data_IF_930291725145
#
_entry.id   IF_930291725145
#
_cell.length_a   1.000
_cell.length_b   1.000
_cell.length_c   1.000
_cell.angle_alpha   90.00
_cell.angle_beta   90.00
_cell.angle_gamma   90.00
#
_symmetry.space_group_name_H-M   'P 1'
#
loop_
_entity.id
_entity.type
_entity.pdbx_description
1 polymer ?
#
# COMPACT_ATOMS: atom_id res chain seq x y z
N UNK A 1 -12.19 -12.77 1.10
CA UNK A 1 -12.24 -11.57 0.99
C UNK A 1 -12.20 -10.15 1.90
N UNK A 2 -11.24 -9.86 2.04
CA UNK A 2 -11.47 -8.80 3.22
C UNK A 2 -11.13 -6.94 2.31
N UNK A 3 -11.45 -5.99 3.07
CA UNK A 3 -11.68 -5.19 2.75
C UNK A 3 -11.63 -4.24 3.94
N UNK A 4 -11.47 -2.73 4.02
CA UNK A 4 -11.05 -1.86 4.77
C UNK A 4 -11.31 -0.54 4.61
N UNK A 5 -11.64 0.13 5.93
CA UNK A 5 -11.47 1.78 6.19
C UNK A 5 -11.37 2.33 7.59
N UNK A 6 -10.69 3.94 7.11
CA UNK A 6 -10.49 4.14 8.59
C UNK A 6 -11.41 5.65 8.94
N UNK A 7 -12.02 5.66 9.68
CA UNK A 7 -12.69 6.68 10.25
C UNK A 7 -12.24 7.36 11.33
N UNK A 8 -12.97 8.67 11.36
CA UNK A 8 -11.90 9.77 12.51
C UNK A 8 -13.03 9.21 14.26
N UNK A 9 -14.16 8.63 13.95
CA UNK A 9 -14.70 7.89 14.95
C UNK A 9 -15.52 7.07 14.03
N UNK A 10 -15.56 5.84 14.98
CA UNK A 10 -15.30 4.50 15.56
C UNK A 10 -17.44 4.06 14.88
N UNK A 11 -17.96 3.86 13.61
CA UNK A 11 -19.36 3.42 13.57
C UNK A 11 -19.64 2.87 14.68
N UNK A 12 -20.94 2.96 14.95
CA UNK A 12 -21.67 2.32 15.86
C UNK A 12 -22.53 1.06 15.02
N UNK A 13 -22.90 0.96 14.09
CA UNK A 13 -22.92 -0.12 13.28
C UNK A 13 -22.28 -0.02 11.94
N UNK A 14 -21.17 -0.83 11.74
CA UNK A 14 -20.76 -0.98 10.44
C UNK A 14 -21.38 -1.79 9.67
N UNK A 15 -22.24 -2.44 10.02
CA UNK A 15 -23.10 -3.05 8.51
C UNK A 15 -24.31 -2.10 8.12
N UNK A 16 -24.90 -1.20 8.93
CA UNK A 16 -25.20 0.17 8.16
C UNK A 16 -24.74 0.99 7.66
N UNK A 17 -23.43 0.63 7.09
CA UNK A 17 -22.50 1.41 6.06
C UNK A 17 -22.57 0.95 4.40
N UNK A 18 -22.35 1.74 3.49
CA UNK A 18 -22.15 1.21 2.21
C UNK A 18 -20.50 0.38 2.44
N UNK A 19 -20.58 -1.01 1.40
CA UNK A 19 -21.73 -1.18 0.36
C UNK A 19 -22.49 -2.16 1.15
N UNK A 20 -22.67 -2.77 3.10
CA UNK A 20 -23.31 -3.46 3.27
C UNK A 20 -24.58 -3.60 3.12
N UNK A 21 -24.90 -2.00 3.45
CA UNK A 21 -26.36 -1.55 3.82
C UNK A 21 -27.01 -2.22 2.06
N UNK A 22 -26.72 -2.23 1.02
CA UNK A 22 -26.72 -2.52 -0.06
C UNK A 22 -26.84 -4.06 -0.32
N UNK A 23 -25.75 -4.83 0.48
CA UNK A 23 -25.47 -6.07 0.04
C UNK A 23 -25.97 -6.71 1.51
N UNK A 24 -27.37 -7.19 1.18
CA UNK A 24 -27.41 -7.26 2.93
C UNK A 24 -27.52 -8.81 3.10
N UNK A 25 -27.42 -9.46 1.77
CA UNK A 25 -27.05 -11.39 1.18
C UNK A 25 -25.74 -11.68 1.77
N UNK A 26 -24.75 -10.45 2.02
CA UNK A 26 -23.40 -11.06 2.51
C UNK A 26 -23.47 -11.01 4.27
N UNK A 27 -22.59 -11.55 4.69
CA UNK A 27 -22.66 -11.58 6.40
C UNK A 27 -21.15 -11.30 6.58
N UNK A 28 -20.68 -10.46 6.57
CA UNK A 28 -19.59 -9.76 6.88
C UNK A 28 -19.05 -9.49 8.47
N UNK A 29 -17.92 -10.47 8.57
CA UNK A 29 -17.33 -10.20 10.11
C UNK A 29 -16.86 -8.58 10.26
N UNK A 30 -16.89 -7.78 11.13
CA UNK A 30 -15.97 -6.35 11.33
C UNK A 30 -15.23 -7.11 12.26
N UNK A 31 -13.94 -6.51 12.36
CA UNK A 31 -12.45 -6.22 13.38
C UNK A 31 -12.45 -4.41 13.64
N UNK A 32 -12.26 -4.05 14.65
CA UNK A 32 -11.62 -2.38 14.59
C UNK A 32 -10.59 -2.55 15.31
N UNK A 33 -9.74 -1.80 15.15
CA UNK A 33 -8.39 -1.40 15.67
C UNK A 33 -8.04 -0.28 15.53
N UNK A 34 -7.66 0.65 16.59
CA UNK A 34 -7.57 2.23 16.92
C UNK A 34 -5.59 2.27 16.05
N UNK A 35 -5.85 3.19 15.41
CA UNK A 35 -4.62 3.56 14.12
C UNK A 35 -4.44 4.80 14.31
N UNK A 36 -3.17 5.11 14.64
CA UNK A 36 -3.27 6.80 15.07
C UNK A 36 -4.21 7.20 15.95
N UNK A 37 -5.10 8.57 15.57
CA UNK A 37 -5.87 9.15 16.06
C UNK A 37 -7.26 8.90 14.96
N UNK A 38 -7.20 7.79 14.22
CA UNK A 38 -8.61 6.99 13.54
C UNK A 38 -9.01 5.21 14.09
N UNK A 39 -10.07 5.32 14.07
CA UNK A 39 -10.68 3.92 13.63
C UNK A 39 -10.43 2.93 12.36
N UNK A 40 -9.45 1.81 12.41
CA UNK A 40 -9.65 1.12 11.13
C UNK A 40 -10.61 0.05 11.50
N UNK A 41 -11.32 -0.03 10.49
CA UNK A 41 -12.42 -0.87 10.33
C UNK A 41 -12.24 -1.84 9.30
N UNK A 42 -11.93 -3.41 9.69
CA UNK A 42 -11.48 -4.31 8.59
C UNK A 42 -12.86 -5.05 8.44
N UNK A 43 -13.63 -5.35 7.28
CA UNK A 43 -14.65 -6.17 7.18
C UNK A 43 -14.08 -7.88 6.37
N UNK A 44 -14.05 -8.76 7.03
CA UNK A 44 -14.15 -10.06 6.16
C UNK A 44 -15.24 -10.60 5.64
N UNK A 45 -15.29 -10.84 4.24
CA UNK A 45 -16.22 -11.49 4.19
C UNK A 45 -15.96 -12.87 2.95
N UNK A 46 -16.70 -13.81 3.72
CA UNK A 46 -16.02 -15.49 3.24
C UNK A 46 -16.12 -15.43 1.89
N UNK A 47 -15.40 -16.16 0.97
CA UNK A 47 -15.79 -16.20 -0.25
C UNK A 47 -17.38 -17.00 -0.69
N UNK A 48 -17.48 -17.43 0.10
CA UNK A 48 -18.98 -18.70 -0.35
C UNK A 48 -20.07 -17.70 -0.28
N UNK A 49 -19.91 -16.62 0.89
CA UNK A 49 -21.11 -15.75 0.49
C UNK A 49 -21.44 -15.01 -0.62
N UNK A 50 -21.05 -14.94 -1.51
CA UNK A 50 -20.98 -14.89 -3.11
C UNK A 50 -21.73 -15.44 -3.87
N UNK A 51 -21.56 -17.26 -3.55
CA UNK A 51 -22.19 -18.31 -3.90
C UNK A 51 -23.48 -18.17 -4.44
N UNK A 52 -24.85 -17.88 -3.53
CA UNK A 52 -25.97 -17.89 -4.16
C UNK A 52 -26.10 -16.38 -4.66
N UNK A 53 -25.15 -15.83 -4.98
CA UNK A 53 -25.38 -14.39 -5.82
C UNK A 53 -25.26 -14.45 -7.08
N UNK A 54 -24.58 -16.29 -7.91
CA UNK A 54 -24.78 -16.88 -9.06
C UNK A 54 -26.39 -16.47 -9.60
N UNK A 55 -27.23 -16.50 -9.04
CA UNK A 55 -28.45 -16.31 -10.15
C UNK A 55 -28.61 -15.09 -10.57
N UNK A 56 -27.92 -14.36 -9.95
CA UNK A 56 -27.83 -12.16 -10.27
C UNK A 56 -26.50 -12.46 -11.33
N UNK A 57 -25.40 -12.40 -10.92
CA UNK A 57 -24.52 -12.66 -11.37
C UNK A 57 -24.21 -13.87 -12.32
N UNK A 58 -23.14 -13.70 -13.63
CA UNK A 58 -22.45 -14.88 -14.09
C UNK A 58 -21.97 -15.15 -13.65
N UNK A 59 -20.89 -15.08 -12.62
CA UNK A 59 -20.08 -15.79 -11.36
C UNK A 59 -19.67 -15.16 -10.51
N UNK A 60 -19.23 -15.91 -9.21
CA UNK A 60 -19.09 -15.78 -7.95
C UNK A 60 -18.07 -14.07 -8.47
N UNK A 61 -16.63 -14.72 -8.91
CA UNK A 61 -15.76 -13.21 -9.14
C UNK A 61 -16.52 -12.38 -9.70
N UNK A 62 -17.52 -12.09 -10.65
CA UNK A 62 -18.42 -10.98 -11.06
C UNK A 62 -19.01 -10.22 -9.85
N UNK A 63 -19.80 -11.10 -9.29
CA UNK A 63 -20.44 -10.52 -8.04
C UNK A 63 -19.50 -9.95 -6.75
N UNK A 64 -18.32 -10.84 -6.71
CA UNK A 64 -17.30 -10.09 -5.91
C UNK A 64 -16.49 -8.57 -6.73
N UNK A 65 -16.23 -8.90 -7.73
CA UNK A 65 -16.21 -7.21 -8.80
C UNK A 65 -17.06 -6.18 -8.46
N UNK A 66 -18.19 -6.69 -8.46
CA UNK A 66 -18.93 -5.82 -8.76
C UNK A 66 -19.13 -4.96 -7.12
N UNK A 67 -18.87 -5.92 -6.01
CA UNK A 67 -19.13 -5.63 -4.64
C UNK A 67 -17.52 -4.58 -4.46
N UNK A 68 -16.57 -5.52 -4.67
CA UNK A 68 -15.08 -4.38 -5.15
C UNK A 68 -15.17 -3.03 -5.44
N UNK A 69 -15.99 -3.02 -6.44
CA UNK A 69 -16.33 -1.63 -7.18
C UNK A 69 -16.98 -0.73 -5.74
N UNK A 70 -18.10 -0.96 -6.01
CA UNK A 70 -19.01 -0.15 -4.93
C UNK A 70 -18.33 0.00 -3.41
N UNK A 71 -17.28 -1.06 -3.01
CA UNK A 71 -16.64 -0.88 -1.77
C UNK A 71 -15.71 0.70 -2.17
N UNK A 72 -14.85 0.73 -3.28
CA UNK A 72 -14.10 1.64 -3.83
C UNK A 72 -14.98 2.85 -3.99
N UNK A 73 -16.24 3.14 -4.68
CA UNK A 73 -16.32 4.11 -4.49
C UNK A 73 -16.65 4.91 -3.22
N UNK A 74 -17.30 4.32 -2.41
CA UNK A 74 -17.40 4.45 -1.00
C UNK A 74 -16.00 4.59 0.03
N UNK A 75 -15.30 4.08 -0.83
CA UNK A 75 -13.85 4.48 -0.04
C UNK A 75 -13.32 3.05 1.00
N UNK A 76 -13.80 2.19 0.57
CA UNK A 76 -12.94 0.96 0.91
C UNK A 76 -11.65 0.99 0.12
N UNK A 77 -10.97 0.16 0.98
CA UNK A 77 -9.85 -0.49 0.07
C UNK A 77 -9.92 -1.69 0.66
N UNK A 78 -9.76 -2.64 -0.53
CA UNK A 78 -9.08 -4.18 -0.50
C UNK A 78 -7.67 -4.19 0.44
N UNK A 79 -7.13 -5.32 1.39
CA UNK A 79 -6.63 -5.08 2.24
C UNK A 79 -5.24 -5.59 1.82
N UNK A 80 -4.44 -5.20 1.27
CA UNK A 80 -2.84 -5.70 0.93
C UNK A 80 -2.58 -6.78 1.62
N UNK A 81 -2.51 -7.97 0.37
CA UNK A 81 -1.75 -8.92 0.97
C UNK A 81 0.20 -9.11 0.03
N UNK A 82 -0.22 -8.31 -1.06
CA UNK A 82 1.08 -8.31 -1.57
C UNK A 82 1.82 -7.03 -2.03
N UNK A 83 3.10 -7.09 -1.75
CA UNK A 83 3.54 -5.70 -2.01
C UNK A 83 5.13 -5.61 -2.86
N UNK A 84 5.51 -4.70 -3.45
CA UNK A 84 6.95 -4.62 -4.17
C UNK A 84 7.61 -3.50 -3.31
N UNK A 85 9.08 -3.09 -3.29
CA UNK A 85 9.39 -1.97 -2.92
C UNK A 85 10.29 -1.63 -4.05
N UNK A 86 10.21 -0.28 -4.32
CA UNK A 86 10.73 0.57 -5.72
C UNK A 86 11.21 1.68 -5.30
N UNK A 87 12.64 1.57 -6.27
CA UNK A 87 14.07 3.04 -5.85
C UNK A 87 13.90 3.15 -7.65
N UNK A 88 14.43 4.36 -7.68
CA UNK A 88 14.76 4.52 -9.09
C UNK A 88 16.00 6.01 -8.63
N UNK A 89 16.59 6.23 -9.94
CA UNK A 89 18.15 7.34 -10.28
C UNK A 89 17.79 7.76 -11.79
N UNK A 90 18.38 8.77 -11.92
CA UNK A 90 18.77 9.10 -13.21
C UNK A 90 20.56 9.06 -13.27
N UNK A 91 20.92 8.20 -14.28
CA UNK A 91 22.16 8.07 -14.21
C UNK A 91 22.21 8.47 -15.62
N UNK A 92 22.86 9.36 -16.39
CA UNK A 92 23.54 10.25 -17.38
C UNK A 92 22.56 10.33 -18.33
N UNK A 93 21.30 10.93 -17.67
CA UNK A 93 19.74 10.97 -18.41
C UNK A 93 19.14 10.01 -18.91
N UNK A 94 19.32 7.97 -18.06
CA UNK A 94 19.14 7.53 -18.49
C UNK A 94 18.27 7.05 -16.80
N UNK A 95 16.77 6.31 -17.10
CA UNK A 95 16.45 5.78 -15.86
C UNK A 95 17.24 4.53 -15.54
N UNK A 96 17.83 4.70 -14.40
CA UNK A 96 17.95 3.39 -13.36
C UNK A 96 16.75 2.79 -12.31
N UNK A 97 16.52 1.75 -12.49
CA UNK A 97 15.61 1.66 -11.79
C UNK A 97 15.39 0.33 -10.86
N UNK A 98 14.66 -0.17 -9.22
CA UNK A 98 15.30 -1.22 -8.73
C UNK A 98 14.00 -1.50 -7.88
N UNK A 99 13.51 -2.94 -8.07
CA UNK A 99 12.36 -3.38 -7.81
C UNK A 99 12.94 -4.73 -6.93
N UNK A 100 12.25 -4.80 -5.43
CA UNK A 100 12.62 -5.97 -4.53
C UNK A 100 11.21 -6.23 -4.43
N UNK A 101 10.77 -7.61 -5.02
CA UNK A 101 9.68 -8.75 -4.74
C UNK A 101 10.17 -10.44 -4.18
N UNK A 102 9.11 -10.44 -3.64
CA UNK A 102 9.52 -11.67 -3.01
C UNK A 102 10.43 -12.18 -2.43
N UNK A 103 11.34 -11.37 -1.97
CA UNK A 103 13.19 -10.96 -1.21
C UNK A 103 13.82 -11.10 -2.59
N UNK A 104 13.39 -10.93 -3.71
CA UNK A 104 14.38 -10.90 -4.98
C UNK A 104 14.55 -9.40 -5.80
N UNK A 105 15.48 -8.94 -5.78
CA UNK A 105 15.71 -7.82 -6.09
C UNK A 105 16.45 -7.73 -7.60
N UNK A 106 15.13 -7.05 -8.85
CA UNK A 106 16.15 -6.86 -10.04
C UNK A 106 16.11 -5.93 -10.48
N UNK A 107 16.69 -5.61 -11.27
CA UNK A 107 17.40 -4.29 -11.89
C UNK A 107 16.71 -3.55 -13.31
N UNK A 108 16.39 -2.67 -13.56
CA UNK A 108 15.22 -2.25 -14.63
C UNK A 108 16.35 -0.91 -15.41
N UNK A 109 16.33 -0.89 -16.50
CA UNK A 109 16.83 0.35 -17.60
C UNK A 109 15.57 0.83 -17.93
N UNK A 110 15.87 1.97 -18.71
CA UNK A 110 14.45 2.81 -19.61
C UNK A 110 13.91 1.78 -20.40
N UNK A 111 14.96 1.06 -20.95
CA UNK A 111 14.55 -0.12 -21.74
C UNK A 111 13.40 -1.44 -21.69
N UNK A 112 13.85 -1.61 -20.16
CA UNK A 112 13.26 -2.51 -19.55
C UNK A 112 12.12 -1.81 -18.33
N UNK A 113 11.73 -1.07 -18.82
CA UNK A 113 10.77 0.17 -17.32
C UNK A 113 9.53 -0.73 -17.76
N UNK A 114 8.71 -1.11 -18.96
CA UNK A 114 7.58 -1.90 -19.12
C UNK A 114 7.26 -2.94 -18.43
N UNK A 115 8.49 -4.13 -18.15
CA UNK A 115 8.80 -5.16 -17.59
C UNK A 115 8.51 -4.98 -16.04
N UNK A 116 9.15 -3.93 -15.33
CA UNK A 116 8.95 -3.44 -13.93
C UNK A 116 7.51 -3.11 -13.75
N UNK A 117 7.18 -2.68 -14.95
CA UNK A 117 5.54 -1.71 -14.01
C UNK A 117 4.96 -3.22 -14.64
N UNK A 118 4.58 -4.18 -15.32
CA UNK A 118 3.69 -5.19 -15.30
C UNK A 118 3.69 -5.86 -14.50
N UNK A 119 4.95 -5.96 -13.19
CA UNK A 119 5.29 -6.66 -11.92
C UNK A 119 4.60 -6.24 -11.26
N UNK A 120 4.99 -4.44 -10.95
CA UNK A 120 4.19 -3.46 -9.98
C UNK A 120 2.30 -3.71 -10.52
N UNK A 121 2.16 -4.03 -11.50
CA UNK A 121 0.53 -3.62 -11.66
C UNK A 121 0.19 -4.89 -11.35
N UNK A 122 0.81 -5.98 -10.44
CA UNK A 122 0.26 -7.04 -10.12
C UNK A 122 -0.17 -7.29 -8.56
N UNK A 123 0.90 -6.41 -8.22
CA UNK A 123 1.08 -5.85 -6.77
C UNK A 123 -0.32 -4.92 -5.74
N UNK A 124 -0.65 -5.48 -4.58
CA UNK A 124 -1.83 -4.55 -4.19
C UNK A 124 -0.99 -2.94 -3.58
N UNK A 125 0.54 -3.44 -2.96
CA UNK A 125 1.22 -1.80 -2.46
C UNK A 125 2.27 -1.80 -3.46
N UNK A 126 3.19 -0.62 -3.34
CA UNK A 126 4.20 -0.07 -3.91
C UNK A 126 5.12 0.93 -2.69
N UNK A 127 5.49 0.24 -1.90
CA UNK A 127 6.60 0.79 -1.13
C UNK A 127 7.63 1.35 -1.69
N UNK A 128 7.84 2.78 -1.30
CA UNK A 128 8.62 4.10 -1.66
C UNK A 128 9.50 4.66 -0.76
N UNK A 129 10.99 5.27 -0.76
CA UNK A 129 10.94 5.76 0.25
C UNK A 129 10.55 7.55 0.41
N UNK A 130 10.71 7.88 -0.66
CA UNK A 130 10.10 9.03 -0.97
C UNK A 130 9.10 9.18 -2.16
N UNK A 131 8.19 9.81 -2.75
CA UNK A 131 7.32 10.10 -3.42
C UNK A 131 8.08 10.14 -4.74
N UNK A 132 9.37 10.92 -4.92
CA UNK A 132 9.67 11.46 -5.82
C UNK A 132 10.13 10.39 -7.01
N UNK A 133 10.55 9.24 -6.75
CA UNK A 133 11.28 7.94 -7.16
C UNK A 133 10.29 7.68 -8.07
N UNK A 134 8.64 8.05 -7.45
CA UNK A 134 7.74 7.66 -8.20
C UNK A 134 7.38 8.47 -9.78
N UNK A 135 7.60 9.64 -9.70
CA UNK A 135 7.32 10.17 -11.07
C UNK A 135 8.10 9.99 -12.40
N UNK A 136 9.51 9.14 -12.04
CA UNK A 136 9.83 8.75 -13.05
C UNK A 136 9.36 7.15 -13.88
N UNK A 137 8.08 7.22 -13.54
CA UNK A 137 7.50 5.85 -14.13
C UNK A 137 5.90 5.96 -14.36
N UNK A 138 5.50 7.59 -13.87
CA UNK A 138 4.29 7.94 -14.07
C UNK A 138 3.55 8.04 -15.65
N UNK A 139 4.15 8.38 -16.37
CA UNK A 139 4.06 8.44 -17.64
C UNK A 139 3.62 6.94 -18.41
N UNK A 140 4.53 5.82 -17.82
CA UNK A 140 4.38 4.32 -18.40
C UNK A 140 2.99 4.00 -17.10
N UNK A 141 2.92 4.35 -16.15
CA UNK A 141 1.84 3.56 -14.84
C UNK A 141 1.31 4.98 -14.12
N UNK A 142 0.40 5.19 -15.03
CA UNK A 142 -0.32 6.43 -14.33
C UNK A 142 -1.48 6.07 -12.93
N UNK A 143 -1.32 5.29 -13.04
CA UNK A 143 -2.26 4.26 -11.78
C UNK A 143 -1.86 4.26 -10.44
N UNK A 144 -0.45 4.20 -10.21
CA UNK A 144 0.36 3.67 -9.63
C UNK A 144 0.07 4.46 -8.39
N UNK A 145 -0.64 5.86 -8.65
CA UNK A 145 -0.45 6.43 -7.23
C UNK A 145 -1.31 5.47 -5.75
N UNK A 146 -2.36 5.05 -6.32
CA UNK A 146 -3.31 4.82 -5.94
C UNK A 146 -2.70 3.35 -4.85
N UNK A 147 -1.25 3.10 -5.29
CA UNK A 147 -0.80 1.80 -4.60
C UNK A 147 0.49 2.44 -3.63
N UNK A 148 0.96 3.41 -4.09
CA UNK A 148 2.07 4.21 -3.27
C UNK A 148 1.92 4.32 -1.86
N UNK A 149 2.55 3.52 -1.10
CA UNK A 149 2.94 4.08 0.35
C UNK A 149 4.34 4.42 0.80
N UNK A 150 4.50 5.61 1.18
CA UNK A 150 5.52 6.05 0.78
C UNK A 150 6.38 6.48 2.70
N UNK A 151 7.04 5.81 3.29
CA UNK A 151 8.10 5.55 4.30
C UNK A 151 8.30 7.20 4.67
N UNK A 152 9.01 8.20 3.97
CA UNK A 152 9.43 9.28 4.30
C UNK A 152 8.09 10.50 4.67
N UNK A 153 6.66 9.72 3.99
CA UNK A 153 5.37 10.75 4.17
C UNK A 153 5.08 10.63 5.75
N UNK A 154 4.95 8.84 5.83
CA UNK A 154 5.08 8.66 7.37
C UNK A 154 5.65 8.90 8.43
N UNK A 155 6.62 9.22 7.96
CA UNK A 155 8.09 9.33 9.29
C UNK A 155 7.45 11.13 9.32
N UNK A 156 7.35 11.83 8.20
CA UNK A 156 7.23 13.22 8.37
C UNK A 156 5.67 13.75 8.75
N UNK A 157 4.94 12.98 8.83
CA UNK A 157 3.24 12.92 9.52
C UNK A 157 3.52 13.04 11.22
N UNK A 158 4.78 12.47 11.77
CA UNK A 158 4.92 11.97 12.77
C UNK A 158 5.57 13.06 13.38
N UNK A 159 6.73 13.39 12.78
CA UNK A 159 7.90 14.09 13.57
C UNK A 159 8.16 15.40 12.79
N UNK A 160 7.39 15.70 11.59
CA UNK A 160 7.34 17.09 10.96
C UNK A 160 8.19 17.09 9.48
N UNK A 161 9.70 16.52 10.09
CA UNK A 161 10.08 16.26 8.82
C UNK A 161 11.11 14.56 8.51
N UNK A 162 10.74 14.08 7.48
CA UNK A 162 11.64 12.67 7.01
C UNK A 162 12.82 13.20 7.15
N UNK A 163 13.98 12.30 7.81
CA UNK A 163 15.62 12.56 6.91
C UNK A 163 15.20 12.04 5.71
N UNK A 164 16.87 12.05 4.94
CA UNK A 164 16.89 11.49 3.70
C UNK A 164 17.70 10.17 4.30
N UNK A 165 17.08 9.23 3.08
CA UNK A 165 17.76 7.79 2.94
C UNK A 165 19.18 7.73 3.24
N UNK A 166 20.32 8.56 2.97
CA UNK A 166 21.25 8.21 3.21
C UNK A 166 22.17 8.88 4.65
N UNK A 167 20.97 9.40 5.28
CA UNK A 167 21.08 9.66 6.59
C UNK A 167 20.36 8.82 7.41
N UNK A 168 19.94 8.19 7.27
CA UNK A 168 19.24 6.68 7.71
C UNK A 168 20.17 5.59 7.96
N UNK A 169 20.74 5.35 6.57
CA UNK A 169 21.29 4.52 6.63
C UNK A 169 23.07 4.53 7.14
N UNK A 170 23.36 5.67 7.39
CA UNK A 170 24.09 5.92 8.90
C UNK A 170 23.58 5.83 10.13
N UNK A 171 22.72 5.82 10.28
CA UNK A 171 22.03 5.47 11.91
C UNK A 171 21.86 4.00 11.75
N UNK A 172 21.58 3.29 10.62
CA UNK A 172 21.48 1.73 10.92
C UNK A 172 22.76 1.15 10.69
N UNK A 173 24.30 1.90 10.13
CA UNK A 173 25.24 1.68 10.23
C UNK A 173 25.55 0.63 8.77
N UNK A 174 24.92 1.58 7.63
CA UNK A 174 24.91 0.40 6.28
C UNK A 174 25.09 1.30 5.28
N UNK A 175 25.85 1.29 4.87
CA UNK A 175 26.90 2.07 3.83
C UNK A 175 25.89 1.26 2.18
N UNK A 176 25.80 2.56 2.07
CA UNK A 176 24.83 2.80 0.12
C UNK A 176 26.12 3.10 -0.65
N UNK A 177 25.60 1.85 -1.14
CA UNK A 177 27.13 2.21 -2.85
C UNK A 177 26.16 1.61 -4.04
N UNK A 178 25.20 0.96 -4.22
CA UNK A 178 24.19 0.42 -4.59
C UNK A 178 22.60 0.78 -4.67
N UNK A 179 22.09 0.65 -5.71
CA UNK A 179 20.35 0.62 -5.47
C UNK A 179 19.57 -0.42 -4.58
N UNK A 180 20.42 -1.72 -4.92
CA UNK A 180 20.36 -2.47 -4.12
C UNK A 180 20.33 -2.59 -2.56
N UNK A 181 21.53 -2.13 -2.36
CA UNK A 181 21.11 -1.61 -0.86
C UNK A 181 20.14 -0.33 -0.48
N UNK A 182 19.97 0.28 -1.26
CA UNK A 182 18.85 1.38 -1.35
C UNK A 182 17.56 0.57 -0.94
N UNK A 183 17.27 -0.48 -2.12
CA UNK A 183 15.87 -1.34 -1.53
C UNK A 183 15.99 -2.35 -0.48
N UNK A 184 17.66 -2.38 0.04
CA UNK A 184 17.17 -3.29 1.61
C UNK A 184 17.37 -2.70 2.51
N UNK A 185 17.82 -1.26 2.49
CA UNK A 185 17.62 -0.20 4.02
C UNK A 185 15.72 -0.21 3.73
N UNK A 186 15.08 0.22 2.50
CA UNK A 186 14.12 0.39 2.54
C UNK A 186 13.17 -0.79 3.10
N UNK A 187 13.95 -2.14 3.06
CA UNK A 187 12.85 -3.47 3.36
C UNK A 187 13.08 -3.01 4.75
N UNK A 188 14.13 -2.76 5.38
CA UNK A 188 14.79 -2.56 7.10
C UNK A 188 13.84 -1.39 7.27
N UNK A 189 13.71 -0.51 6.59
CA UNK A 189 12.46 0.35 7.50
C UNK A 189 11.01 -0.46 7.62
N UNK A 190 10.84 -0.88 6.78
CA UNK A 190 9.16 -1.72 7.27
C UNK A 190 9.41 -2.73 8.64
N UNK A 191 10.72 -3.13 9.24
CA UNK A 191 10.72 -3.56 10.16
C UNK A 191 10.69 -2.47 11.07
N UNK A 192 9.47 -2.48 11.84
CA UNK A 192 9.18 -1.31 13.01
C UNK A 192 10.22 -1.08 14.69
N UNK A 193 10.51 -0.55 15.13
CA UNK A 193 10.29 0.61 14.66
C UNK A 193 11.39 1.29 13.86
N UNK A 194 11.25 2.90 13.52
CA UNK A 194 12.28 3.62 12.57
C UNK A 194 12.93 4.12 13.53
N UNK A 195 14.53 4.55 13.02
CA UNK A 195 14.89 5.36 13.90
C UNK A 195 15.52 6.49 13.24
N UNK A 196 14.82 7.62 13.56
CA UNK A 196 15.75 8.82 12.57
C UNK A 196 16.28 9.73 13.75
N UNK A 197 16.96 11.04 13.11
CA UNK A 197 17.98 11.64 14.16
C UNK A 197 17.20 12.73 14.98
N UNK A 198 15.41 12.38 14.66
CA UNK A 198 14.56 13.56 15.41
C UNK A 198 13.79 12.65 16.39
N UNK A 199 14.09 11.19 16.14
CA UNK A 199 13.87 10.03 17.36
C UNK A 199 12.95 8.91 16.74
N UNK A 200 12.68 8.17 17.26
CA UNK A 200 12.22 6.34 17.09
C UNK A 200 10.56 7.02 16.69
N UNK A 201 10.03 6.13 15.35
CA UNK A 201 8.88 6.22 14.97
C UNK A 201 8.16 4.91 14.69
N UNK A 202 6.99 4.45 15.45
CA UNK A 202 6.21 3.58 14.44
C UNK A 202 5.37 3.92 13.37
N UNK A 203 5.91 3.48 12.16
CA UNK A 203 5.38 3.27 10.78
C UNK A 203 4.28 2.33 10.69
N UNK A 204 3.02 2.70 10.18
CA UNK A 204 1.53 1.90 10.25
C UNK A 204 2.13 0.91 9.31
N UNK A 205 1.43 -0.04 9.67
CA UNK A 205 1.56 -1.15 8.55
C UNK A 205 1.88 -1.18 7.27
N UNK A 206 2.33 -1.38 5.98
CA UNK A 206 2.26 -1.01 4.46
C UNK A 206 0.76 -1.84 3.91
N UNK A 207 -0.37 -2.56 4.91
CA UNK A 207 -1.74 -2.86 4.40
C UNK A 207 -2.55 -1.77 5.15
N UNK A 208 -2.30 -0.88 5.59
CA UNK A 208 -3.15 -0.34 5.91
C UNK A 208 -3.65 0.87 4.95
N UNK A 209 -4.76 1.40 5.04
CA UNK A 209 -5.32 1.93 4.51
C UNK A 209 -4.53 3.21 3.72
N UNK A 210 -4.50 3.66 2.21
CA UNK A 210 -3.91 5.17 1.98
C UNK A 210 -4.21 6.47 2.31
N UNK A 211 -5.66 6.31 2.35
CA UNK A 211 -6.50 7.51 2.20
C UNK A 211 -6.55 8.03 3.78
N UNK A 212 -6.94 9.29 4.35
CA UNK A 212 -6.96 9.49 5.50
C UNK A 212 -7.80 9.33 6.22
N UNK A 213 -8.44 9.47 7.42
CA UNK A 213 -9.88 8.84 8.21
C UNK A 213 -10.58 10.15 8.09
N UNK A 214 -11.87 9.97 7.47
CA UNK A 214 -13.08 10.41 7.01
C UNK A 214 -13.57 10.85 8.53
#
# INVERSE_FOLDING_TARGET
MKIQKLFRIAPADPKGLEPFASWQELSPKFSTEKVNDCFLIVAHIDDTDFEPLTSIFQSKEEAMGAFLTLAIEHGWEEVPETYCIYHAQEIEGKLFAGLLFNGQINLYEQTTAEQMVQIMARVHRVVVYSYEVVTYIKDIYPEIDQKVFSIAREIGKRLGKAPELEELAKIYGMEIKSLEDKLRLIEKLLENPVRTPFGEVSLPSFNHPLRECE
#
